data_IF_292335483451
#
_entry.id   IF_292335483451
#
_cell.length_a   1.000
_cell.length_b   1.000
_cell.length_c   1.000
_cell.angle_alpha   90.00
_cell.angle_beta   90.00
_cell.angle_gamma   90.00
#
_symmetry.space_group_name_H-M   'P 1'
#
loop_
_entity.id
_entity.type
_entity.pdbx_description
1 polymer ?
#
# COMPACT_ATOMS: atom_id res chain seq x y z
N UNK A 1 -10.93 25.27 -2.04
CA UNK A 1 -9.96 25.16 -3.11
C UNK A 1 -10.49 23.53 -3.48
N UNK A 2 -10.65 23.11 -4.50
CA UNK A 2 -10.96 21.71 -4.60
C UNK A 2 -9.33 20.95 -5.16
N UNK A 3 -9.48 19.93 -4.15
CA UNK A 3 -8.47 18.65 -3.83
C UNK A 3 -8.49 17.90 -5.09
N UNK A 4 -9.52 17.92 -5.93
CA UNK A 4 -9.29 16.63 -7.39
C UNK A 4 -8.53 17.11 -7.97
N UNK A 5 -8.48 18.64 -8.11
CA UNK A 5 -6.97 19.11 -9.26
C UNK A 5 -6.22 18.82 -9.17
N UNK A 6 -5.57 17.97 -7.74
CA UNK A 6 -4.23 17.29 -7.94
C UNK A 6 -4.00 16.14 -8.95
N UNK A 7 -5.54 15.01 -8.91
CA UNK A 7 -5.11 14.00 -9.70
C UNK A 7 -4.92 14.31 -11.04
N UNK A 8 -4.18 14.23 -11.72
CA UNK A 8 -3.73 14.33 -12.81
C UNK A 8 -2.42 14.70 -13.00
N UNK A 9 -1.81 15.29 -11.90
CA UNK A 9 -0.53 16.12 -11.53
C UNK A 9 -0.34 14.43 -10.49
N UNK A 10 -0.42 13.63 -9.85
CA UNK A 10 -0.17 12.62 -8.98
C UNK A 10 0.79 12.16 -9.41
N UNK A 11 0.90 11.83 -10.63
CA UNK A 11 1.67 10.79 -11.06
C UNK A 11 3.06 11.55 -11.68
N UNK A 12 3.13 12.63 -11.03
CA UNK A 12 4.61 13.67 -11.86
C UNK A 12 4.90 14.01 -10.81
N UNK A 13 4.25 13.35 -9.17
CA UNK A 13 5.25 13.41 -8.02
C UNK A 13 5.25 12.18 -7.17
N UNK A 14 4.91 11.32 -7.26
CA UNK A 14 4.59 10.31 -7.20
C UNK A 14 4.90 9.23 -8.11
N UNK A 15 5.76 7.94 -8.01
CA UNK A 15 5.82 7.02 -8.99
C UNK A 15 4.90 5.56 -8.66
N UNK A 16 4.28 5.56 -7.47
CA UNK A 16 3.58 4.57 -7.20
C UNK A 16 1.81 4.66 -6.83
N UNK A 17 1.83 6.12 -6.81
CA UNK A 17 0.41 6.38 -6.42
C UNK A 17 0.10 7.35 -7.82
N UNK A 18 -1.23 6.70 -8.77
CA UNK A 18 -2.06 7.51 -9.39
C UNK A 18 -3.28 8.03 -9.33
N UNK A 19 -3.60 8.21 -8.35
CA UNK A 19 -5.02 8.68 -7.71
C UNK A 19 -5.22 8.28 -6.27
N UNK A 20 -5.68 9.37 -5.72
CA UNK A 20 -6.41 9.10 -3.86
C UNK A 20 -7.92 8.67 -4.44
N UNK A 21 -8.26 7.92 -3.46
CA UNK A 21 -9.78 7.98 -3.30
C UNK A 21 -10.26 8.53 -2.19
N UNK A 22 -11.34 9.61 -2.18
CA UNK A 22 -11.83 10.30 -1.51
C UNK A 22 -13.51 10.11 -1.09
N UNK A 23 -13.41 10.15 0.22
CA UNK A 23 -14.88 9.68 0.86
C UNK A 23 -16.12 10.41 0.06
N UNK A 24 -17.13 9.40 0.03
CA UNK A 24 -18.72 10.57 -0.60
C UNK A 24 -18.90 11.37 0.41
N UNK A 25 -20.04 12.31 -0.46
CA UNK A 25 -20.62 13.27 0.69
C UNK A 25 -21.73 12.62 1.36
N UNK A 26 -22.07 11.74 2.29
CA UNK A 26 -23.16 11.25 2.73
C UNK A 26 -24.38 11.81 2.05
N UNK A 27 -24.33 13.37 2.60
CA UNK A 27 -25.74 14.46 2.59
C UNK A 27 -26.36 14.53 0.73
N UNK A 28 -25.76 13.88 -0.27
CA UNK A 28 -26.02 14.09 -1.53
C UNK A 28 -27.15 12.80 -1.98
N UNK A 29 -27.98 13.44 -2.54
CA UNK A 29 -28.56 12.22 -3.50
C UNK A 29 -27.93 11.50 -4.67
N UNK A 30 -28.56 10.48 -4.54
CA UNK A 30 -28.12 9.33 -5.86
C UNK A 30 -28.91 10.01 -6.97
N UNK A 31 -29.44 10.60 -7.26
CA UNK A 31 -29.81 10.99 -8.18
C UNK A 31 -29.12 12.45 -9.20
N UNK A 32 -28.40 12.68 -8.49
CA UNK A 32 -27.61 14.03 -9.09
C UNK A 32 -26.53 13.27 -9.96
N UNK A 33 -26.64 13.90 -11.12
CA UNK A 33 -25.57 13.60 -12.60
C UNK A 33 -23.98 13.63 -11.73
N UNK A 34 -23.62 14.12 -10.95
CA UNK A 34 -22.15 14.31 -10.94
C UNK A 34 -22.21 13.63 -8.97
N UNK A 35 -21.15 12.97 -8.13
CA UNK A 35 -20.93 12.81 -7.33
C UNK A 35 -20.20 13.43 -6.41
N UNK A 36 -20.63 14.10 -5.74
CA UNK A 36 -19.97 15.19 -4.71
C UNK A 36 -19.56 14.20 -3.32
N UNK A 37 -18.33 14.80 -3.39
CA UNK A 37 -16.88 13.81 -2.54
C UNK A 37 -16.24 15.13 -1.71
N UNK A 38 -16.55 14.44 -0.07
CA UNK A 38 -15.38 14.77 0.64
C UNK A 38 -14.02 15.24 0.11
N UNK A 39 -13.41 16.11 1.52
CA UNK A 39 -12.14 16.27 1.52
C UNK A 39 -11.30 15.28 2.37
N UNK A 40 -11.83 14.07 2.37
CA UNK A 40 -11.62 12.66 3.65
C UNK A 40 -10.93 11.74 2.33
N UNK A 41 -9.58 11.57 2.27
CA UNK A 41 -8.57 10.71 1.96
C UNK A 41 -8.77 9.53 2.44
N UNK A 42 -9.42 8.13 1.60
CA UNK A 42 -9.67 7.00 2.40
C UNK A 42 -8.31 5.82 1.85
N UNK A 43 -7.81 5.94 0.47
CA UNK A 43 -7.04 5.36 -0.15
C UNK A 43 -6.50 6.03 -1.41
N UNK A 44 -5.14 4.77 -1.75
CA UNK A 44 -4.46 5.38 -2.87
C UNK A 44 -4.30 4.41 -4.22
N UNK A 45 -4.53 4.63 -4.82
CA UNK A 45 -4.23 3.77 -5.96
C UNK A 45 -3.41 3.55 -7.07
N UNK A 46 -2.81 2.70 -7.41
CA UNK A 46 -2.04 2.85 -8.22
C UNK A 46 -1.81 2.64 -9.86
N UNK A 47 -0.69 2.82 -10.60
CA UNK A 47 -1.10 2.95 -11.96
C UNK A 47 -1.82 1.20 -12.27
N UNK A 48 -1.30 0.31 -11.91
CA UNK A 48 -2.06 -0.77 -12.04
C UNK A 48 -3.62 -0.99 -11.59
N UNK A 49 -4.11 -0.37 -10.92
CA UNK A 49 -5.03 -0.17 -9.87
C UNK A 49 -5.06 -1.23 -8.71
N UNK A 50 -4.04 -0.87 -8.18
CA UNK A 50 -4.12 -1.46 -6.85
C UNK A 50 -4.54 -0.77 -5.78
N UNK A 51 -5.41 -0.65 -4.96
CA UNK A 51 -6.53 0.31 -4.00
C UNK A 51 -5.28 -0.18 -2.48
N UNK A 52 -4.78 0.57 -1.54
CA UNK A 52 -4.17 0.37 -0.52
C UNK A 52 -5.10 1.65 0.10
N UNK A 53 -5.57 1.10 1.36
CA UNK A 53 -6.57 2.11 2.08
C UNK A 53 -5.41 2.71 2.92
N UNK A 54 -5.99 3.71 3.66
CA UNK A 54 -4.67 4.49 4.01
C UNK A 54 -5.58 5.03 5.61
N UNK A 55 -4.82 5.60 6.48
CA UNK A 55 -5.33 5.59 7.99
C UNK A 55 -6.21 6.30 8.03
N UNK A 56 -6.97 6.66 9.02
CA UNK A 56 -8.54 7.08 8.99
C UNK A 56 -8.30 8.95 9.58
N UNK A 57 -8.44 9.50 8.95
CA UNK A 57 -8.40 10.81 9.26
C UNK A 57 -7.33 11.70 8.45
N UNK A 58 -7.40 10.96 7.17
CA UNK A 58 -6.63 12.00 6.43
C UNK A 58 -7.42 12.90 5.43
N UNK A 59 -7.26 14.31 5.58
CA UNK A 59 -7.90 15.10 4.62
C UNK A 59 -7.32 16.25 3.80
N UNK A 60 -7.24 16.31 2.65
CA UNK A 60 -7.04 17.10 1.80
C UNK A 60 -7.41 18.82 2.23
N UNK A 61 -6.65 19.37 3.57
CA UNK A 61 -7.15 20.84 3.80
C UNK A 61 -6.10 21.30 4.01
N UNK A 62 -5.82 22.91 3.18
CA UNK A 62 -4.95 23.81 3.22
C UNK A 62 -3.60 23.83 2.16
N UNK A 63 -2.53 23.65 3.22
CA UNK A 63 -1.75 23.64 1.36
C UNK A 63 -1.50 22.30 0.99
N UNK A 64 -1.43 22.36 -0.41
CA UNK A 64 -1.39 20.91 -1.53
C UNK A 64 -0.17 20.06 -0.82
N UNK A 65 1.28 20.83 -0.52
CA UNK A 65 2.10 20.45 -0.60
C UNK A 65 2.14 19.20 1.10
N UNK A 66 2.02 20.16 2.33
CA UNK A 66 1.48 20.07 3.18
C UNK A 66 0.49 18.66 3.58
N UNK A 67 -0.17 18.55 2.50
CA UNK A 67 -1.28 17.60 2.69
C UNK A 67 -1.02 16.39 2.20
N UNK A 68 -0.25 16.13 1.00
CA UNK A 68 0.81 15.41 0.18
C UNK A 68 1.39 15.10 0.90
N UNK A 69 2.69 15.40 1.48
CA UNK A 69 3.42 15.11 2.90
C UNK A 69 2.93 14.40 3.58
N UNK A 70 1.58 14.84 4.16
CA UNK A 70 0.81 13.52 4.96
C UNK A 70 0.45 12.01 4.19
N UNK A 71 0.02 12.47 2.79
CA UNK A 71 -0.31 11.35 2.15
C UNK A 71 1.19 10.25 2.59
N UNK A 72 1.86 10.57 1.90
CA UNK A 72 3.29 10.29 1.67
C UNK A 72 4.02 9.52 2.86
N UNK A 73 3.48 10.27 3.94
CA UNK A 73 3.68 9.38 5.66
C UNK A 73 3.07 8.69 6.00
N UNK A 74 1.65 8.73 5.69
CA UNK A 74 0.50 7.19 5.74
C UNK A 74 0.64 6.24 4.83
N UNK A 75 1.13 6.52 3.45
CA UNK A 75 1.41 5.79 2.55
C UNK A 75 2.89 5.28 3.48
N UNK A 76 3.99 5.25 3.46
CA UNK A 76 4.89 4.41 3.96
C UNK A 76 4.42 3.73 5.45
N UNK A 77 3.88 4.31 6.17
CA UNK A 77 3.26 3.37 7.87
C UNK A 77 2.24 2.49 7.73
N UNK A 78 1.53 2.55 6.16
CA UNK A 78 0.69 1.62 5.76
C UNK A 78 1.25 0.83 5.09
N UNK A 79 2.19 0.78 3.73
CA UNK A 79 2.96 -0.56 3.28
C UNK A 79 3.93 -1.18 4.69
N UNK A 80 4.52 -0.54 5.50
CA UNK A 80 5.02 -1.11 6.52
C UNK A 80 4.35 -2.00 7.15
N UNK A 81 2.97 -1.52 7.48
CA UNK A 81 2.36 -2.31 8.64
C UNK A 81 1.83 -3.57 7.54
N UNK A 82 1.48 -3.59 6.37
CA UNK A 82 0.91 -4.44 5.96
C UNK A 82 2.26 -5.78 5.11
N UNK A 83 3.22 -4.98 5.06
CA UNK A 83 4.73 -5.87 4.98
C UNK A 83 4.60 -6.76 5.92
N UNK A 84 4.41 -6.46 7.28
CA UNK A 84 4.66 -7.11 8.99
C UNK A 84 3.52 -8.43 8.80
N UNK A 85 2.57 -7.79 8.71
CA UNK A 85 1.26 -8.99 8.05
C UNK A 85 1.39 -9.75 7.38
N UNK A 86 1.65 -9.53 5.86
CA UNK A 86 2.28 -10.31 5.46
C UNK A 86 3.76 -11.44 5.48
N UNK A 87 4.34 -10.85 6.07
CA UNK A 87 5.63 -12.26 6.39
C UNK A 87 5.22 -13.00 8.01
N UNK A 88 3.82 -12.55 8.60
CA UNK A 88 3.51 -13.43 9.55
C UNK A 88 2.72 -14.44 8.81
N UNK A 89 1.90 -14.21 7.73
CA UNK A 89 0.79 -14.76 7.00
C UNK A 89 1.82 -15.74 5.72
N UNK A 90 2.52 -15.67 5.80
CA UNK A 90 2.93 -16.49 4.73
C UNK A 90 3.44 -18.27 4.77
N UNK A 91 3.45 -18.17 6.21
CA UNK A 91 3.84 -19.48 7.05
C UNK A 91 2.17 -20.45 7.60
N UNK A 92 1.11 -19.03 7.55
CA UNK A 92 0.09 -19.38 7.97
C UNK A 92 -0.93 -19.60 7.02
N UNK A 93 -1.30 -19.02 6.16
CA UNK A 93 -2.08 -19.45 5.12
C UNK A 93 -1.15 -20.35 3.46
N UNK A 94 -2.34 -20.64 3.19
CA UNK A 94 -2.18 -21.45 2.06
C UNK A 94 -1.85 -20.28 0.83
N UNK A 95 -1.24 -20.78 0.01
CA UNK A 95 -0.13 -19.95 -0.94
C UNK A 95 -1.28 -18.96 -1.86
N UNK A 96 -1.81 -19.52 -2.55
CA UNK A 96 -3.19 -18.77 -3.14
C UNK A 96 -3.68 -18.09 -2.28
N UNK A 97 -4.17 -18.10 -1.11
CA UNK A 97 -4.94 -17.35 -0.52
C UNK A 97 -3.82 -16.14 -0.16
N UNK A 98 -2.82 -16.52 0.30
CA UNK A 98 -1.68 -15.67 0.41
C UNK A 98 -1.31 -14.61 -0.74
N UNK A 99 -1.45 -14.97 -1.73
CA UNK A 99 -1.27 -14.27 -2.54
C UNK A 99 -2.42 -13.19 -2.60
N UNK A 100 -3.61 -13.47 -2.71
CA UNK A 100 -4.96 -12.42 -3.19
C UNK A 100 -4.67 -11.55 -1.94
N UNK A 101 -4.44 -12.30 -0.86
CA UNK A 101 -4.55 -11.67 0.40
C UNK A 101 -4.09 -10.32 0.56
N UNK A 102 -2.94 -9.42 -0.32
CA UNK A 102 -1.68 -8.98 -0.01
C UNK A 102 -1.50 -8.19 -1.23
N UNK A 103 -0.91 -6.67 -1.10
CA UNK A 103 -0.96 -5.99 -2.42
C UNK A 103 0.50 -6.93 -3.18
N UNK A 104 0.43 -6.60 -4.31
CA UNK A 104 0.89 -7.81 -4.93
C UNK A 104 2.75 -7.27 -4.84
N UNK A 105 3.00 -6.02 -4.42
CA UNK A 105 4.83 -5.46 -4.69
C UNK A 105 4.99 -6.26 -2.85
N UNK A 106 4.05 -5.50 -2.32
CA UNK A 106 4.46 -6.58 -0.99
C UNK A 106 4.49 -7.84 -0.85
N UNK A 107 3.95 -8.75 -1.26
CA UNK A 107 3.73 -10.09 -1.61
C UNK A 107 5.24 -10.42 -2.73
N UNK A 108 5.50 -9.99 -3.35
CA UNK A 108 6.88 -10.17 -4.19
C UNK A 108 7.98 -9.91 -3.39
N UNK A 109 8.11 -8.66 -2.42
CA UNK A 109 8.93 -8.13 -1.48
C UNK A 109 9.37 -9.46 -0.48
N UNK A 110 7.86 -9.94 0.45
CA UNK A 110 8.35 -10.74 1.06
C UNK A 110 8.60 -12.13 0.43
N UNK A 111 8.38 -12.80 -0.64
CA UNK A 111 8.60 -14.20 -1.16
C UNK A 111 10.04 -13.94 -1.49
N UNK A 112 10.65 -12.64 -2.35
CA UNK A 112 12.49 -12.55 -2.24
C UNK A 112 12.90 -12.25 -0.67
N UNK A 113 12.56 -11.86 0.73
CA UNK A 113 13.14 -12.15 1.62
C UNK A 113 12.99 -13.24 2.04
N UNK A 114 11.69 -14.13 2.11
CA UNK A 114 12.08 -15.62 2.05
C UNK A 114 12.83 -16.60 1.69
N UNK A 115 12.63 -16.26 0.35
CA UNK A 115 13.79 -17.12 -0.42
C UNK A 115 15.25 -16.49 0.23
N UNK A 116 15.70 -15.47 0.07
CA UNK A 116 16.81 -14.49 0.35
C UNK A 116 17.28 -15.89 1.76
N UNK A 117 16.28 -15.41 2.90
CA UNK A 117 16.80 -16.03 4.04
C UNK A 117 16.73 -18.08 3.98
N UNK A 118 15.89 -18.54 3.24
CA UNK A 118 16.27 -19.72 3.23
C UNK A 118 17.62 -20.48 2.07
N UNK A 119 17.66 -19.61 1.42
CA UNK A 119 18.93 -19.88 0.64
C UNK A 119 20.52 -19.53 1.62
N UNK A 120 20.69 -18.38 2.64
CA UNK A 120 21.50 -18.59 3.78
C UNK A 120 21.58 -19.30 4.69
N UNK A 121 20.15 -20.33 4.81
CA UNK A 121 19.99 -21.24 5.99
C UNK A 121 20.98 -22.92 5.33
N UNK A 122 20.23 -22.60 4.31
CA UNK A 122 20.84 -24.14 3.42
C UNK A 122 22.17 -23.72 3.35
N UNK A 123 23.37 -22.62 3.15
CA UNK A 123 24.68 -22.72 3.09
C UNK A 123 25.24 -22.10 4.33
N UNK A 124 24.78 -21.63 5.50
CA UNK A 124 25.54 -22.08 6.67
C UNK A 124 25.21 -23.76 7.22
N UNK A 125 24.41 -24.23 6.84
CA UNK A 125 23.88 -25.31 7.47
C UNK A 125 25.00 -26.49 6.83
N UNK A 126 25.58 -26.14 5.20
CA UNK A 126 26.36 -26.78 4.77
C UNK A 126 28.25 -26.62 5.26
N UNK A 127 27.61 -25.61 5.49
CA UNK A 127 29.30 -25.32 6.39
C UNK A 127 29.57 -26.41 7.97
N UNK A 128 28.15 -26.50 8.11
CA UNK A 128 28.36 -27.48 9.59
C UNK A 128 28.47 -28.48 9.20
N UNK A 129 28.01 -29.52 8.33
CA UNK A 129 28.22 -30.78 7.77
C UNK A 129 29.76 -31.03 7.48
N UNK A 130 30.23 -30.02 6.68
CA UNK A 130 31.50 -30.41 6.24
C UNK A 130 32.33 -29.79 7.00
N UNK A 131 32.37 -29.17 8.74
CA UNK A 131 33.71 -29.23 9.54
C UNK A 131 33.38 -30.66 10.90
N UNK A 132 31.75 -31.37 10.81
CA UNK A 132 32.11 -32.86 11.42
C UNK A 132 32.51 -34.09 10.34
N UNK A 133 33.37 -33.70 9.25
CA UNK A 133 33.94 -34.85 8.79
C UNK A 133 35.43 -34.32 8.37
#
# INVERSE_FOLDING_TARGET
RNPFAVQPHLRKCFDAIAKLEFAKNPEYDEKSSEPEFTNDILAMISPEGESVSLTRGLKARGNVEEWLGKVEEAMVVRLRRDMKQALLNVDTMSRDDWLISHANQITLTVEQLVWARKVHEILDNQNLESKNR
#
